data_IF_312746753856
#
_entry.id   IF_312746753856
#
_cell.length_a   1.000
_cell.length_b   1.000
_cell.length_c   1.000
_cell.angle_alpha   90.00
_cell.angle_beta   90.00
_cell.angle_gamma   90.00
#
_symmetry.space_group_name_H-M   'P 1'
#
loop_
_entity.id
_entity.type
_entity.pdbx_description
1 polymer ?
#
# COMPACT_ATOMS: atom_id res chain seq x y z
N UNK A 1 2.25 -27.18 3.00
CA UNK A 1 2.16 -25.83 2.13
C UNK A 1 0.28 -26.01 1.81
N UNK A 2 0.20 -24.54 2.39
CA UNK A 2 -0.93 -23.80 1.96
C UNK A 2 -1.12 -23.89 0.61
N UNK A 3 -1.53 -24.58 -0.32
CA UNK A 3 -2.16 -24.54 -1.96
C UNK A 3 -2.74 -23.29 -2.19
N UNK A 4 -3.47 -22.67 -1.43
CA UNK A 4 -4.01 -21.22 -1.51
C UNK A 4 -3.46 -20.40 -1.57
N UNK A 5 -2.16 -20.48 0.03
CA UNK A 5 -1.37 -19.22 -0.07
C UNK A 5 -0.46 -18.94 -1.37
N UNK A 6 -0.15 -19.94 -1.87
CA UNK A 6 0.97 -20.41 -3.49
C UNK A 6 -0.07 -19.50 -4.81
N UNK A 7 -1.21 -19.81 -4.63
CA UNK A 7 -2.13 -18.97 -5.29
C UNK A 7 -2.11 -17.70 -5.01
N UNK A 8 -2.27 -17.26 -3.96
CA UNK A 8 -2.09 -15.87 -3.20
C UNK A 8 -0.85 -14.85 -3.84
N UNK A 9 0.60 -16.15 -3.12
CA UNK A 9 1.83 -15.24 -3.82
C UNK A 9 1.95 -14.84 -5.31
N UNK A 10 1.27 -15.76 -6.34
CA UNK A 10 1.62 -16.10 -7.84
C UNK A 10 0.93 -15.18 -8.39
N UNK A 11 -0.64 -15.07 -8.05
CA UNK A 11 -1.67 -13.91 -8.56
C UNK A 11 -1.83 -12.92 -7.66
N UNK A 12 -1.25 -12.32 -6.48
CA UNK A 12 -1.22 -11.37 -6.10
C UNK A 12 0.23 -10.51 -6.78
N UNK A 13 1.43 -11.66 -7.15
CA UNK A 13 2.79 -10.83 -7.18
C UNK A 13 2.31 -10.48 -8.41
N UNK A 14 1.26 -10.90 -9.54
CA UNK A 14 1.40 -10.97 -11.34
C UNK A 14 -0.04 -9.65 -11.01
N UNK A 15 -0.95 -9.57 -10.01
CA UNK A 15 -1.78 -8.35 -10.33
C UNK A 15 -1.09 -6.74 -10.09
N UNK A 16 -0.06 -7.31 -8.53
CA UNK A 16 0.76 -5.80 -8.43
C UNK A 16 1.33 -5.49 -9.68
N UNK A 17 2.48 -6.67 -9.99
CA UNK A 17 3.24 -6.28 -11.18
C UNK A 17 2.64 -5.60 -12.21
N UNK A 18 1.80 -5.78 -13.16
CA UNK A 18 1.17 -5.41 -14.10
C UNK A 18 1.00 -3.53 -13.49
N UNK A 19 -0.11 -3.77 -12.31
CA UNK A 19 -0.23 -2.45 -11.51
C UNK A 19 1.16 -1.46 -11.61
N UNK A 20 2.22 -1.87 -10.71
CA UNK A 20 3.83 -2.07 -10.84
C UNK A 20 3.63 -1.07 -12.58
N UNK A 21 3.99 -1.80 -13.54
CA UNK A 21 4.25 -1.62 -14.91
C UNK A 21 3.32 -0.52 -15.06
N UNK A 22 1.84 -0.57 -15.23
CA UNK A 22 1.41 0.17 -15.53
C UNK A 22 1.86 1.74 -14.95
N UNK A 23 1.95 1.46 -13.53
CA UNK A 23 2.31 2.99 -12.29
C UNK A 23 3.67 3.24 -13.06
N UNK A 24 4.34 2.43 -13.79
CA UNK A 24 5.79 3.17 -13.82
C UNK A 24 6.06 3.98 -15.80
N UNK A 25 4.77 2.86 -16.29
CA UNK A 25 4.31 3.57 -17.96
C UNK A 25 4.01 4.60 -18.13
N UNK A 26 2.21 4.98 -17.16
CA UNK A 26 1.47 5.72 -16.75
C UNK A 26 0.90 7.20 -16.02
N UNK A 27 1.69 6.01 -14.98
CA UNK A 27 1.10 6.70 -13.53
C UNK A 27 -0.21 6.72 -13.23
N UNK A 28 -0.67 5.78 -13.81
CA UNK A 28 -2.01 5.23 -13.40
C UNK A 28 -2.55 4.07 -13.71
N UNK A 29 -3.29 3.18 -12.94
CA UNK A 29 -3.86 2.02 -12.59
C UNK A 29 -4.95 2.21 -12.96
N UNK A 30 -5.27 1.25 -13.77
CA UNK A 30 -6.96 1.01 -14.41
C UNK A 30 -7.61 -0.07 -13.50
N UNK A 31 -8.60 1.04 -12.89
CA UNK A 31 -9.57 0.55 -12.38
C UNK A 31 -10.46 -1.45 -12.17
N UNK A 32 -10.38 -1.86 -12.94
CA UNK A 32 -10.62 -3.05 -13.55
C UNK A 32 -9.93 -4.35 -13.60
N UNK A 33 -8.23 -3.52 -13.21
CA UNK A 33 -7.59 -4.29 -12.25
C UNK A 33 -7.42 -4.63 -10.70
N UNK A 34 -7.80 -3.44 -10.02
CA UNK A 34 -8.61 -3.63 -8.40
C UNK A 34 -10.43 -4.64 -8.64
N UNK A 35 -10.51 -4.57 -9.94
CA UNK A 35 -11.89 -5.30 -9.23
C UNK A 35 -12.25 -6.57 -9.46
N UNK A 36 -11.19 -7.02 -10.42
CA UNK A 36 -10.47 -8.27 -10.73
C UNK A 36 -9.52 -8.82 -9.57
N UNK A 37 -8.92 -8.34 -9.20
CA UNK A 37 -7.87 -9.28 -7.88
C UNK A 37 -9.01 -8.66 -6.52
N UNK A 38 -9.85 -7.65 -6.68
CA UNK A 38 -10.63 -7.80 -4.90
C UNK A 38 -11.70 -8.98 -5.43
N UNK A 39 -12.21 -9.36 -6.66
CA UNK A 39 -13.40 -10.65 -6.32
C UNK A 39 -12.65 -11.76 -6.86
N UNK A 40 -11.08 -11.93 -7.01
CA UNK A 40 -10.54 -13.15 -6.51
C UNK A 40 -10.16 -13.28 -5.04
N UNK A 41 -9.83 -12.17 -4.42
CA UNK A 41 -9.33 -12.00 -3.33
C UNK A 41 -10.55 -12.46 -2.29
N UNK A 42 -11.80 -11.95 -2.40
CA UNK A 42 -12.98 -12.38 -1.87
C UNK A 42 -13.46 -13.66 -1.74
N UNK A 43 -13.08 -13.99 -3.13
CA UNK A 43 -13.11 -15.76 -3.50
C UNK A 43 -12.46 -17.29 -2.92
N UNK A 44 -11.29 -16.27 -2.79
CA UNK A 44 -10.40 -16.71 -1.92
C UNK A 44 -10.20 -17.15 -0.62
N UNK A 45 -11.00 -15.40 -0.07
CA UNK A 45 -11.06 -15.40 1.19
C UNK A 45 -11.73 -16.52 1.50
N UNK A 46 -13.55 -16.66 1.35
CA UNK A 46 -14.20 -17.14 1.10
C UNK A 46 -13.97 -18.96 1.55
N UNK A 47 -12.77 -19.30 -0.07
CA UNK A 47 -12.63 -20.44 0.07
C UNK A 47 -11.46 -20.97 1.35
N UNK A 48 -11.06 -20.37 1.94
CA UNK A 48 -10.53 -20.13 2.83
C UNK A 48 -11.28 -20.51 4.24
N UNK A 49 -12.02 -20.01 4.24
CA UNK A 49 -13.32 -20.55 5.33
C UNK A 49 -13.70 -21.66 5.58
N UNK A 50 -14.03 -21.92 4.12
CA UNK A 50 -14.59 -23.21 3.86
C UNK A 50 -13.76 -24.64 4.00
N UNK A 51 -12.77 -24.22 3.32
CA UNK A 51 -11.46 -25.35 3.60
C UNK A 51 -10.98 -25.81 4.92
N UNK A 52 -11.18 -24.44 5.90
CA UNK A 52 -10.73 -24.49 7.31
C UNK A 52 -11.97 -24.98 7.88
N UNK A 53 -13.01 -25.13 8.02
CA UNK A 53 -14.36 -25.82 8.26
C UNK A 53 -14.71 -25.09 9.51
N UNK A 54 -14.39 -23.21 9.44
CA UNK A 54 -14.86 -22.47 10.46
C UNK A 54 -16.21 -22.51 10.69
N UNK A 55 -16.84 -21.91 12.10
CA UNK A 55 -18.03 -21.56 12.35
C UNK A 55 -18.64 -20.60 11.03
N UNK A 56 -20.18 -21.40 10.23
CA UNK A 56 -20.54 -20.32 9.27
C UNK A 56 -20.73 -19.36 9.49
N UNK A 57 -20.93 -18.62 11.14
CA UNK A 57 -21.13 -17.76 11.59
C UNK A 57 -19.62 -16.74 11.35
N UNK A 58 -18.67 -16.96 11.87
CA UNK A 58 -17.62 -16.56 11.19
C UNK A 58 -16.95 -15.79 10.23
N UNK A 59 -18.05 -16.35 8.83
CA UNK A 59 -18.20 -16.37 7.89
C UNK A 59 -18.97 -15.14 7.44
N UNK A 60 -19.15 -14.84 8.38
CA UNK A 60 -20.39 -13.26 8.30
C UNK A 60 -19.43 -12.21 8.02
N UNK A 61 -17.85 -12.14 8.01
CA UNK A 61 -16.97 -11.59 8.25
C UNK A 61 -16.38 -10.62 6.46
N UNK A 62 -17.14 -11.74 6.14
CA UNK A 62 -17.04 -11.38 4.62
C UNK A 62 -18.47 -10.31 3.87
N UNK A 63 -19.22 -10.37 4.50
CA UNK A 63 -20.15 -9.02 4.28
C UNK A 63 -19.49 -7.58 4.24
N UNK A 64 -18.81 -7.36 5.62
CA UNK A 64 -18.12 -6.23 5.89
C UNK A 64 -16.97 -5.74 4.65
N UNK A 65 -16.10 -6.83 4.73
CA UNK A 65 -15.32 -7.18 3.60
C UNK A 65 -15.37 -6.76 2.45
N UNK A 66 -16.80 -7.13 1.79
CA UNK A 66 -17.35 -7.27 0.04
C UNK A 66 -18.19 -6.21 0.58
N UNK A 67 -18.57 -5.11 0.88
CA UNK A 67 -18.86 -3.82 1.09
C UNK A 67 -17.95 -2.72 0.74
N UNK A 68 -16.90 -2.88 2.05
CA UNK A 68 -15.62 -1.59 2.06
C UNK A 68 -14.82 -2.47 1.02
N UNK A 69 -14.59 -3.41 0.48
CA UNK A 69 -13.88 -4.11 -0.82
C UNK A 69 -14.42 -3.20 -2.20
N UNK A 70 -15.79 -3.06 -2.43
CA UNK A 70 -16.49 -2.94 -3.50
C UNK A 70 -17.04 -1.13 -3.58
N UNK A 71 -17.10 -0.39 -2.25
CA UNK A 71 -17.68 0.74 -2.34
C UNK A 71 -16.48 1.46 -3.01
N UNK A 72 -15.37 1.69 -3.04
CA UNK A 72 -14.25 2.74 -3.22
C UNK A 72 -14.14 2.29 -4.85
N UNK A 73 -14.45 1.06 -5.16
CA UNK A 73 -14.10 0.34 -6.53
C UNK A 73 -15.09 1.13 -7.46
N UNK A 74 -16.19 0.47 -6.93
CA UNK A 74 -18.04 1.20 -7.78
C UNK A 74 -18.38 2.54 -7.93
N UNK A 75 -17.19 3.67 -7.34
CA UNK A 75 -17.49 5.05 -7.28
C UNK A 75 -18.36 5.72 -6.60
N UNK A 76 -18.67 4.74 -5.56
CA UNK A 76 -19.71 5.53 -4.90
C UNK A 76 -19.16 6.21 -3.55
N UNK A 77 -18.54 7.38 -4.10
CA UNK A 77 -18.22 8.64 -3.32
C UNK A 77 -18.98 9.37 -2.10
N UNK A 78 -19.05 9.48 -0.72
CA UNK A 78 -19.81 9.96 -0.24
C UNK A 78 -19.51 11.14 0.16
N UNK A 79 -18.01 11.60 -0.57
CA UNK A 79 -17.32 12.78 -0.97
C UNK A 79 -17.79 13.18 -2.13
N UNK A 80 -18.22 13.99 -2.75
CA UNK A 80 -17.81 14.67 -4.13
C UNK A 80 -17.32 15.86 -4.16
N UNK A 81 -17.41 17.02 -5.39
CA UNK A 81 -16.74 17.71 -5.84
C UNK A 81 -18.07 18.80 -5.72
N UNK A 82 -19.16 18.30 -5.37
CA UNK A 82 -19.92 19.05 -5.40
C UNK A 82 -21.08 18.98 -4.13
N UNK A 83 -20.18 18.38 -3.01
CA UNK A 83 -20.61 18.20 -1.30
C UNK A 83 -20.90 16.25 -1.34
N UNK A 84 -21.59 16.43 0.27
CA UNK A 84 -21.84 14.64 0.48
C UNK A 84 -22.83 14.20 -0.25
N UNK A 85 -22.87 12.99 -0.74
CA UNK A 85 -23.99 12.09 -1.11
C UNK A 85 -24.05 11.29 -0.43
N UNK A 86 -25.34 10.48 0.13
CA UNK A 86 -25.51 9.41 0.64
C UNK A 86 -26.62 8.49 -0.01
N UNK A 87 -26.39 7.85 -1.24
CA UNK A 87 -26.75 6.33 -1.74
C UNK A 87 -28.04 5.68 -0.90
N UNK A 88 -29.01 5.53 -1.03
CA UNK A 88 -29.71 4.79 -0.28
C UNK A 88 -29.16 3.36 -0.12
N UNK A 89 -28.61 2.51 -0.93
CA UNK A 89 -27.97 1.62 -1.44
C UNK A 89 -26.67 1.53 -0.62
N UNK A 90 -25.67 2.34 -0.86
CA UNK A 90 -24.47 2.30 0.44
C UNK A 90 -24.92 2.46 1.50
N UNK A 91 -25.82 3.27 2.17
CA UNK A 91 -26.75 3.58 3.85
C UNK A 91 -26.72 1.78 3.67
N UNK A 92 -27.55 1.12 2.93
CA UNK A 92 -28.50 -0.44 3.22
C UNK A 92 -27.34 -1.31 3.46
N UNK A 93 -25.85 -1.18 2.57
CA UNK A 93 -25.06 -1.55 2.39
C UNK A 93 -24.11 -2.26 3.73
N UNK A 94 -23.76 -0.60 4.04
CA UNK A 94 -23.17 -0.54 5.12
C UNK A 94 -23.90 -0.43 6.94
N UNK A 95 -25.06 -0.38 6.38
CA UNK A 95 -26.25 -1.06 7.84
C UNK A 95 -26.17 -2.54 8.22
N UNK A 96 -26.32 -3.61 6.48
CA UNK A 96 -26.04 -4.91 6.38
C UNK A 96 -25.06 -5.10 7.43
N UNK A 97 -23.55 -4.74 7.01
CA UNK A 97 -22.56 -4.91 7.22
C UNK A 97 -22.06 -4.80 8.77
N UNK A 98 -22.40 -3.96 9.09
CA UNK A 98 -22.70 -3.15 10.50
C UNK A 98 -23.09 -4.66 11.76
N UNK A 99 -25.05 -5.04 10.93
CA UNK A 99 -25.61 -6.09 11.32
C UNK A 99 -25.19 -7.22 11.56
N UNK A 100 -24.39 -7.48 10.37
CA UNK A 100 -24.09 -8.68 10.34
C UNK A 100 -22.47 -9.05 11.64
N UNK A 101 -21.86 -8.07 11.43
CA UNK A 101 -20.83 -7.71 12.59
C UNK A 101 -21.33 -7.86 13.79
N UNK A 102 -22.30 -7.51 14.58
CA UNK A 102 -22.92 -7.15 15.18
C UNK A 102 -23.82 -8.50 15.93
N UNK A 103 -24.24 -9.35 14.65
CA UNK A 103 -25.09 -10.55 14.85
C UNK A 103 -23.87 -11.78 15.44
N UNK A 104 -22.94 -11.35 14.62
CA UNK A 104 -21.56 -12.47 14.69
C UNK A 104 -21.03 -12.40 15.71
N UNK A 105 -20.96 -11.29 16.74
CA UNK A 105 -20.39 -11.14 17.69
C UNK A 105 -21.48 -11.31 19.18
N UNK A 106 -22.18 -11.45 18.98
CA UNK A 106 -23.68 -12.12 19.84
C UNK A 106 -23.99 -13.09 19.56
N UNK A 107 -23.90 -13.56 18.91
CA UNK A 107 -24.20 -15.81 18.25
C UNK A 107 -22.89 -16.08 18.95
N UNK A 108 -21.81 -15.42 18.78
CA UNK A 108 -20.24 -16.22 19.08
C UNK A 108 -20.24 -15.74 20.33
N UNK A 109 -20.90 -15.55 21.38
CA UNK A 109 -20.38 -15.02 22.98
C UNK A 109 -20.60 -15.82 23.67
N UNK A 110 -21.06 -17.39 23.41
CA UNK A 110 -20.86 -18.55 24.21
C UNK A 110 -19.85 -19.42 23.59
N UNK A 111 -18.99 -19.24 22.34
CA UNK A 111 -18.14 -19.94 21.62
C UNK A 111 -16.75 -19.29 21.70
N UNK A 112 -16.00 -19.19 22.79
CA UNK A 112 -14.85 -18.29 22.68
C UNK A 112 -13.57 -18.83 21.28
N UNK A 113 -13.84 -19.51 21.02
CA UNK A 113 -12.93 -20.67 20.11
C UNK A 113 -13.17 -20.12 18.83
N UNK A 114 -14.32 -19.87 18.24
CA UNK A 114 -15.00 -19.09 17.23
C UNK A 114 -15.56 -17.37 17.23
N UNK A 115 -15.48 -17.73 18.10
CA UNK A 115 -15.14 -15.83 18.36
C UNK A 115 -13.43 -15.39 18.38
N UNK A 116 -12.57 -15.70 18.94
CA UNK A 116 -11.72 -15.51 18.83
C UNK A 116 -11.38 -15.34 17.52
N UNK A 117 -11.55 -16.47 16.71
CA UNK A 117 -11.36 -17.08 14.91
C UNK A 117 -11.69 -15.55 14.30
N UNK A 118 -13.29 -15.26 14.75
CA UNK A 118 -13.39 -14.32 13.82
C UNK A 118 -13.25 -12.37 14.26
N UNK A 119 -12.46 -12.47 15.61
CA UNK A 119 -11.97 -11.27 15.77
C UNK A 119 -10.49 -11.11 15.10
N UNK A 120 -10.01 -12.25 15.17
CA UNK A 120 -8.88 -12.53 14.04
C UNK A 120 -9.27 -11.74 12.38
N UNK A 121 -10.34 -12.59 11.67
CA UNK A 121 -10.83 -12.01 10.49
C UNK A 121 -11.49 -10.54 10.19
N UNK A 122 -11.80 -10.56 11.41
CA UNK A 122 -12.37 -8.80 11.56
C UNK A 122 -11.15 -7.48 11.30
N UNK A 123 -10.00 -8.06 11.36
CA UNK A 123 -9.19 -7.37 11.49
C UNK A 123 -9.18 -7.18 9.69
N UNK A 124 -9.52 -7.59 9.41
CA UNK A 124 -9.74 -7.44 7.40
C UNK A 124 -10.38 -6.25 7.27
N UNK A 125 -11.59 -6.25 7.72
CA UNK A 125 -12.27 -4.97 7.26
C UNK A 125 -12.01 -3.71 8.02
N UNK A 126 -11.66 -3.87 9.32
CA UNK A 126 -11.33 -2.83 10.08
C UNK A 126 -9.71 -2.28 8.95
N UNK A 127 -8.73 -2.88 9.12
CA UNK A 127 -7.89 -2.09 8.23
C UNK A 127 -8.35 -1.35 7.10
N UNK A 128 -9.18 -2.06 6.40
CA UNK A 128 -9.70 -1.82 4.87
C UNK A 128 -10.06 -0.03 5.21
N UNK A 129 -10.98 -0.11 6.86
CA UNK A 129 -10.99 1.25 7.04
C UNK A 129 -10.13 2.39 7.53
N UNK A 130 -9.03 1.67 7.88
CA UNK A 130 -7.78 2.54 8.19
C UNK A 130 -6.92 2.92 7.34
N UNK A 131 -7.00 2.19 5.92
CA UNK A 131 -6.55 2.74 4.90
C UNK A 131 -7.52 3.84 4.12
N UNK A 132 -8.33 3.60 3.96
CA UNK A 132 -9.29 4.39 3.92
C UNK A 132 -9.36 5.56 4.55
N UNK A 133 -9.09 5.91 5.86
CA UNK A 133 -8.93 6.98 6.58
C UNK A 133 -7.43 7.65 6.34
N UNK A 134 -6.28 6.85 6.35
CA UNK A 134 -5.64 7.27 5.84
C UNK A 134 -5.26 8.04 4.44
N UNK A 135 -6.55 7.23 3.55
CA UNK A 135 -6.51 8.72 1.67
C UNK A 135 -7.40 9.59 2.17
N UNK A 136 -8.04 9.68 3.21
CA UNK A 136 -9.24 11.12 3.52
C UNK A 136 -7.97 12.03 4.17
N UNK A 137 -7.62 11.26 5.18
CA UNK A 137 -6.15 12.49 5.61
C UNK A 137 -5.54 12.67 5.27
N UNK A 138 -4.88 12.09 3.87
CA UNK A 138 -3.92 12.53 2.93
C UNK A 138 -2.78 11.97 3.25
N UNK A 139 -2.78 10.84 4.16
CA UNK A 139 -1.46 9.99 4.64
C UNK A 139 -1.26 9.10 3.08
N UNK A 140 -2.10 8.30 2.76
CA UNK A 140 -1.78 7.78 1.31
C UNK A 140 -2.50 9.09 0.42
N UNK A 141 -1.53 9.24 -0.24
CA UNK A 141 -1.54 10.55 -1.44
C UNK A 141 -1.86 10.36 -2.56
N UNK A 142 -2.39 8.36 -2.87
CA UNK A 142 -2.53 8.31 -4.47
C UNK A 142 -3.65 7.21 -3.76
N UNK A 143 -4.74 7.46 -4.83
CA UNK A 143 -6.28 6.46 -4.70
C UNK A 143 -5.68 5.21 -5.03
N UNK A 144 -4.79 4.75 -6.10
CA UNK A 144 -4.49 3.67 -6.44
C UNK A 144 -3.58 2.58 -5.27
N UNK A 145 -2.94 3.56 -4.64
CA UNK A 145 -2.08 3.38 -3.50
C UNK A 145 -3.45 2.40 -2.09
N UNK A 146 -4.18 3.48 -2.05
CA UNK A 146 -5.14 2.60 -0.79
C UNK A 146 -5.95 1.67 -1.55
N UNK A 147 -6.32 1.60 -2.68
CA UNK A 147 -7.18 0.71 -3.18
C UNK A 147 -6.23 -0.75 -3.19
N UNK A 148 -4.84 -0.41 -3.52
CA UNK A 148 -4.17 -1.85 -3.20
C UNK A 148 -4.09 -2.40 -1.97
N UNK A 149 -3.83 -1.35 -1.22
CA UNK A 149 -3.86 -2.30 0.40
C UNK A 149 -5.11 -2.36 0.64
N UNK A 150 -5.90 -1.72 0.67
CA UNK A 150 -7.59 -2.29 0.47
C UNK A 150 -7.76 -3.51 0.11
N UNK A 151 -7.55 -3.80 -1.52
CA UNK A 151 -7.55 -5.07 -2.11
C UNK A 151 -6.24 -6.46 -1.13
N UNK A 152 -5.66 -5.83 -1.08
CA UNK A 152 -4.30 -6.93 -0.31
C UNK A 152 -5.19 -7.43 0.98
N UNK A 153 -5.80 -6.76 1.95
CA UNK A 153 -6.34 -7.01 2.84
C UNK A 153 -7.19 -8.12 2.81
N UNK A 154 -8.09 -8.11 1.99
CA UNK A 154 -9.12 -9.29 1.65
C UNK A 154 -8.39 -10.48 0.88
N UNK A 155 -7.02 -10.19 -0.12
CA UNK A 155 -6.74 -10.88 -0.97
C UNK A 155 -6.10 -11.84 -0.09
N UNK A 156 -5.52 -11.54 1.07
CA UNK A 156 -4.12 -12.01 1.77
C UNK A 156 -4.40 -11.60 3.66
N UNK A 157 -5.81 -12.41 4.24
CA UNK A 157 -6.48 -12.21 5.20
C UNK A 157 -5.83 -12.77 6.28
N UNK A 158 -4.73 -13.36 6.40
CA UNK A 158 -3.88 -13.65 7.32
C UNK A 158 -2.39 -13.88 6.46
N UNK A 159 -1.29 -14.21 7.77
CA UNK A 159 -0.32 -14.77 7.36
C UNK A 159 0.20 -16.05 6.32
N UNK A 160 0.68 -15.60 5.43
CA UNK A 160 0.85 -17.00 4.26
C UNK A 160 1.90 -17.87 5.14
N UNK A 161 1.37 -19.01 5.11
CA UNK A 161 2.56 -20.16 5.68
C UNK A 161 2.44 -21.31 4.44
N UNK A 162 3.68 -20.96 3.82
CA UNK A 162 4.37 -22.02 2.65
C UNK A 162 6.17 -22.46 2.68
N UNK A 163 5.85 -23.09 3.48
CA UNK A 163 6.96 -24.00 3.99
C UNK A 163 8.26 -23.65 2.99
N UNK A 164 9.67 -23.02 2.89
CA UNK A 164 10.51 -22.97 3.97
C UNK A 164 10.27 -21.26 4.46
N UNK A 165 8.82 -20.54 3.86
CA UNK A 165 8.71 -19.38 4.09
C UNK A 165 7.66 -19.21 4.55
N UNK A 166 7.79 -17.75 5.66
CA UNK A 166 8.76 -16.87 5.46
C UNK A 166 9.62 -17.21 6.04
N UNK A 167 11.01 -16.73 5.63
CA UNK A 167 12.61 -16.66 6.51
C UNK A 167 12.62 -16.03 7.56
N UNK A 168 11.95 -14.98 8.30
CA UNK A 168 11.70 -14.76 9.48
C UNK A 168 10.39 -15.22 10.33
N UNK A 169 10.70 -16.13 10.82
CA UNK A 169 9.23 -16.78 11.71
C UNK A 169 9.38 -16.35 13.03
N UNK A 170 8.40 -15.15 13.60
CA UNK A 170 8.03 -14.97 15.32
C UNK A 170 8.19 -15.96 15.97
N UNK A 171 9.34 -16.31 16.72
CA UNK A 171 9.01 -17.54 17.79
C UNK A 171 9.23 -16.91 18.81
N UNK A 172 7.58 -16.18 19.11
CA UNK A 172 7.52 -15.28 20.27
C UNK A 172 6.11 -15.75 20.84
N UNK A 173 5.87 -15.92 22.00
CA UNK A 173 4.56 -15.95 22.50
C UNK A 173 3.79 -14.70 22.23
N UNK A 174 3.76 -14.09 21.73
CA UNK A 174 3.19 -12.09 21.12
C UNK A 174 2.79 -12.45 19.91
N UNK A 175 3.47 -14.22 19.09
CA UNK A 175 2.92 -13.97 17.45
C UNK A 175 1.62 -13.48 17.27
N UNK A 176 0.60 -14.08 18.21
CA UNK A 176 -0.81 -14.07 18.25
C UNK A 176 -1.57 -12.19 18.13
N UNK A 177 -0.56 -12.22 19.10
CA UNK A 177 -1.38 -10.46 19.33
C UNK A 177 -0.27 -9.30 17.95
N UNK A 178 0.39 -9.99 17.92
CA UNK A 178 1.37 -9.00 16.61
C UNK A 178 0.59 -9.22 15.59
N UNK A 179 0.00 -10.35 15.10
CA UNK A 179 -0.22 -10.87 13.80
C UNK A 179 -1.98 -9.57 13.29
N UNK A 180 -2.34 -9.46 14.80
CA UNK A 180 -3.75 -8.80 14.83
C UNK A 180 -3.53 -6.92 14.78
N UNK A 181 -1.96 -6.68 15.78
CA UNK A 181 -1.61 -5.14 15.21
C UNK A 181 -1.41 -5.16 13.94
N UNK A 182 -0.57 -5.78 13.43
CA UNK A 182 0.50 -5.99 12.34
C UNK A 182 -0.08 -7.12 11.59
N UNK A 183 -1.90 -6.71 10.59
CA UNK A 183 -2.11 -7.51 9.64
C UNK A 183 -1.36 -7.81 8.25
N UNK A 184 -1.30 -8.59 7.32
CA UNK A 184 -0.40 -8.76 6.04
C UNK A 184 -0.66 -7.56 5.56
N UNK A 185 -1.54 -6.89 5.41
CA UNK A 185 -1.67 -6.02 4.04
C UNK A 185 -0.75 -4.37 5.27
N UNK A 186 -0.39 -4.61 6.50
CA UNK A 186 0.18 -3.38 7.44
C UNK A 186 1.63 -3.87 7.08
N UNK A 187 1.45 -4.97 7.38
CA UNK A 187 3.42 -5.41 7.13
C UNK A 187 3.49 -5.23 5.43
N UNK A 188 2.63 -5.56 4.09
CA UNK A 188 3.17 -5.09 3.11
C UNK A 188 3.67 -3.55 3.07
N UNK A 189 2.67 -2.81 3.24
CA UNK A 189 3.00 -1.61 3.68
C UNK A 189 4.24 -0.98 4.24
N UNK A 190 4.66 -1.56 5.47
CA UNK A 190 5.81 -1.22 5.73
C UNK A 190 7.30 -1.87 5.20
N UNK A 191 7.22 -2.75 4.44
CA UNK A 191 8.01 -3.16 3.93
C UNK A 191 7.98 -2.46 2.69
N UNK A 192 7.26 -1.78 2.26
CA UNK A 192 7.55 -0.75 0.77
C UNK A 192 7.84 0.67 1.31
N UNK A 193 7.49 0.88 2.55
CA UNK A 193 7.84 1.92 3.21
C UNK A 193 9.78 1.54 3.60
N UNK A 194 9.86 0.62 4.31
CA UNK A 194 11.57 0.40 4.00
C UNK A 194 11.89 0.15 2.94
N UNK A 195 11.63 -0.03 1.69
CA UNK A 195 12.27 0.37 0.45
C UNK A 195 12.44 1.58 0.12
N UNK A 196 11.81 2.34 0.91
CA UNK A 196 11.48 4.08 0.16
C UNK A 196 12.62 4.55 1.23
N UNK A 197 12.37 3.96 2.24
CA UNK A 197 13.71 4.54 3.39
C UNK A 197 15.46 4.25 2.82
N UNK A 198 15.70 3.13 1.84
CA UNK A 198 16.86 3.54 1.09
C UNK A 198 17.12 4.04 0.17
N UNK A 199 15.96 5.02 -0.67
CA UNK A 199 16.22 5.75 -1.37
C UNK A 199 17.19 6.75 -1.13
N UNK A 200 16.86 7.52 -0.46
CA UNK A 200 18.18 8.68 -0.38
C UNK A 200 19.70 8.06 0.07
N UNK A 201 19.64 6.85 0.04
CA UNK A 201 21.20 6.44 0.18
C UNK A 201 21.73 5.95 -1.20
N UNK A 202 20.49 4.90 -2.19
CA UNK A 202 20.79 4.92 -3.25
C UNK A 202 20.88 6.63 -4.34
N UNK A 203 20.07 7.48 -4.31
CA UNK A 203 20.67 8.54 -4.69
C UNK A 203 21.76 8.90 -4.44
N UNK A 204 22.40 8.85 -2.95
CA UNK A 204 23.82 9.49 -2.74
C UNK A 204 25.29 8.66 -3.16
N UNK A 205 24.59 7.72 -3.62
CA UNK A 205 25.56 6.47 -4.06
C UNK A 205 25.72 6.42 -5.64
N UNK A 206 24.19 6.96 -6.39
CA UNK A 206 24.10 7.77 -8.02
C UNK A 206 25.08 8.95 -7.66
N UNK A 207 24.74 9.85 -6.79
CA UNK A 207 25.41 11.20 -7.27
C UNK A 207 26.77 10.83 -6.92
N UNK A 208 27.28 10.01 -6.03
CA UNK A 208 28.75 10.26 -5.90
C UNK A 208 29.74 9.77 -7.24
N UNK A 209 29.11 8.71 -7.58
CA UNK A 209 29.39 7.84 -9.17
C UNK A 209 29.48 9.34 -9.73
N UNK A 210 28.52 10.43 -10.25
CA UNK A 210 28.84 11.09 -10.86
C UNK A 210 29.63 12.63 -10.54
N UNK A 211 29.94 12.74 -9.08
CA UNK A 211 30.86 14.17 -8.19
C UNK A 211 29.78 15.09 -7.81
N UNK A 212 28.85 14.48 -8.09
CA UNK A 212 26.95 15.42 -7.83
C UNK A 212 27.18 15.23 -6.50
N UNK A 213 27.81 15.50 -5.42
CA UNK A 213 27.62 15.74 -3.69
C UNK A 213 27.13 16.55 -3.17
N UNK A 214 26.48 17.43 -3.36
CA UNK A 214 25.86 18.51 -3.13
C UNK A 214 24.78 17.92 -2.08
N UNK A 215 24.81 18.16 -0.97
CA UNK A 215 23.79 18.08 0.56
C UNK A 215 22.96 18.74 0.54
N UNK A 216 22.03 18.79 0.86
CA UNK A 216 21.00 17.53 1.09
C UNK A 216 20.16 17.25 -0.61
N UNK A 217 20.31 17.49 -1.33
CA UNK A 217 19.96 17.34 -2.64
C UNK A 217 20.34 16.34 -3.35
N UNK A 218 21.33 15.73 -3.45
CA UNK A 218 22.18 13.92 -3.24
C UNK A 218 21.52 13.73 -2.94
N UNK A 219 20.60 13.74 -1.69
CA UNK A 219 19.86 12.49 -0.92
C UNK A 219 18.82 12.55 -1.36
N UNK A 220 18.06 13.90 -2.24
CA UNK A 220 16.45 13.76 -2.99
C UNK A 220 16.61 13.91 -4.34
N UNK A 221 17.23 13.90 -4.86
CA UNK A 221 16.77 13.87 -6.33
C UNK A 221 18.63 13.86 -7.10
N UNK A 222 18.52 14.15 -8.21
CA UNK A 222 19.84 13.68 -9.26
C UNK A 222 19.86 15.01 -10.03
N UNK A 223 21.43 15.51 -10.76
CA UNK A 223 20.89 16.67 -11.82
C UNK A 223 21.10 15.67 -13.44
N UNK A 224 20.01 16.57 -14.14
CA UNK A 224 20.12 15.99 -15.36
C UNK A 224 20.38 17.32 -16.58
N UNK A 225 20.71 17.19 -17.47
CA UNK A 225 20.79 18.03 -18.45
C UNK A 225 19.53 18.74 -19.36
N UNK A 226 19.23 19.69 -19.68
CA UNK A 226 18.28 20.58 -20.11
C UNK A 226 17.44 20.05 -21.49
N UNK A 227 18.67 19.03 -21.98
CA UNK A 227 17.97 19.10 -23.22
C UNK A 227 17.61 17.69 -23.26
N UNK A 228 17.80 16.75 -22.01
CA UNK A 228 17.17 15.14 -22.40
C UNK A 228 16.57 15.17 -20.47
N UNK A 229 15.86 15.78 -20.48
CA UNK A 229 14.76 15.60 -18.84
C UNK A 229 13.94 14.85 -19.02
N UNK A 230 14.15 13.81 -18.07
CA UNK A 230 12.87 13.13 -18.31
C UNK A 230 11.73 12.65 -18.22
N UNK A 231 10.54 12.34 -18.47
CA UNK A 231 9.55 12.54 -18.18
C UNK A 231 8.76 12.62 -16.78
N UNK A 232 8.97 11.94 -16.19
CA UNK A 232 8.39 11.72 -14.39
C UNK A 232 9.29 12.56 -13.52
N UNK A 233 10.13 13.45 -13.91
CA UNK A 233 10.85 14.06 -12.52
C UNK A 233 10.12 15.51 -12.25
N UNK A 234 10.24 16.36 -11.21
CA UNK A 234 10.09 17.33 -10.38
C UNK A 234 11.09 18.20 -10.79
N UNK A 235 11.05 19.28 -11.35
CA UNK A 235 12.10 20.17 -11.30
C UNK A 235 12.56 21.21 -9.52
N UNK A 236 13.78 20.99 -9.17
CA UNK A 236 13.84 21.42 -8.04
C UNK A 236 14.72 22.46 -7.73
N UNK A 237 15.20 22.63 -8.82
CA UNK A 237 16.09 24.25 -9.31
C UNK A 237 14.73 24.79 -9.95
N UNK A 238 14.53 26.28 -9.62
CA UNK A 238 13.96 27.25 -10.58
C UNK A 238 14.82 29.22 -10.24
N UNK A 239 14.05 29.90 -11.31
CA UNK A 239 14.49 30.89 -10.71
C UNK A 239 13.51 31.60 -10.58
N UNK A 240 13.85 32.74 -9.37
CA UNK A 240 12.38 33.47 -8.88
C UNK A 240 13.49 34.87 -8.32
N UNK A 241 13.02 36.21 -9.27
CA UNK A 241 13.00 37.22 -8.88
C UNK A 241 14.82 37.43 -10.12
N UNK A 242 14.90 36.56 -10.52
CA UNK A 242 16.18 36.58 -11.26
C UNK A 242 17.27 35.23 -10.71
N UNK A 243 17.26 35.11 -9.12
CA UNK A 243 17.85 33.87 -8.62
C UNK A 243 17.85 32.62 -9.02
N UNK A 244 18.63 31.80 -8.75
CA UNK A 244 18.48 30.24 -9.11
C UNK A 244 18.42 30.33 -7.37
N UNK A 245 16.68 29.44 -7.20
CA UNK A 245 16.13 29.15 -6.10
C UNK A 245 16.29 27.49 -5.83
N UNK A 246 16.84 26.63 -5.34
CA UNK A 246 16.29 25.05 -5.29
C UNK A 246 15.41 24.96 -3.79
N UNK A 247 14.31 24.18 -4.61
CA UNK A 247 13.12 23.61 -3.70
C UNK A 247 13.38 22.16 -3.71
N UNK A 248 13.52 21.82 -2.03
CA UNK A 248 13.63 20.41 -1.92
C UNK A 248 12.64 19.37 -2.26
N UNK A 249 11.03 20.27 -1.66
CA UNK A 249 9.53 19.40 -2.24
C UNK A 249 8.72 20.49 -2.81
N UNK A 250 9.64 20.16 -4.45
CA UNK A 250 8.60 20.82 -5.76
C UNK A 250 7.04 20.34 -5.48
N UNK A 251 6.50 21.58 -5.87
CA UNK A 251 4.34 21.19 -5.81
C UNK A 251 4.49 20.65 -7.06
N UNK A 252 3.56 19.57 -6.98
CA UNK A 252 3.03 18.34 -8.13
C UNK A 252 2.96 18.87 -9.41
N UNK A 253 2.53 20.36 -9.73
CA UNK A 253 1.76 20.56 -10.58
C UNK A 253 2.80 21.79 -10.88
N UNK A 254 3.70 21.65 -11.68
CA UNK A 254 4.72 22.55 -12.19
C UNK A 254 4.63 22.84 -13.88
N UNK A 255 4.72 24.05 -14.12
CA UNK A 255 5.17 24.47 -15.70
C UNK A 255 6.35 23.99 -16.20
N UNK A 256 6.37 23.20 -16.59
CA UNK A 256 8.06 22.73 -16.52
C UNK A 256 8.57 23.01 -18.12
N UNK A 257 7.63 23.88 -19.17
CA UNK A 257 8.15 24.33 -20.26
C UNK A 257 8.76 25.88 -19.72
N UNK A 258 8.17 26.59 -18.57
CA UNK A 258 8.80 28.12 -18.30
C UNK A 258 10.29 27.58 -17.43
N UNK A 259 9.72 26.72 -16.20
CA UNK A 259 10.72 26.16 -15.90
C UNK A 259 12.26 26.35 -16.51
N UNK A 260 11.75 25.21 -17.60
CA UNK A 260 12.70 24.84 -17.88
C UNK A 260 14.07 26.28 -19.24
N UNK A 261 12.70 26.78 -19.80
CA UNK A 261 13.02 28.59 -20.78
C UNK A 261 13.66 29.11 -19.17
N UNK A 262 13.35 29.39 -18.72
CA UNK A 262 14.15 30.22 -17.41
C UNK A 262 15.47 29.89 -16.69
N UNK A 263 15.29 28.79 -16.84
CA UNK A 263 17.05 28.62 -16.74
C UNK A 263 17.71 28.46 -18.05
N UNK A 264 17.21 27.59 -18.69
CA UNK A 264 17.99 28.24 -20.00
C UNK A 264 18.54 29.45 -20.66
N UNK A 265 17.37 30.62 -19.89
CA UNK A 265 18.29 32.41 -20.16
C UNK A 265 18.46 32.81 -18.94
N UNK A 266 18.94 31.68 -17.90
CA UNK A 266 20.08 32.04 -16.85
C UNK A 266 21.36 31.25 -17.56
N UNK A 267 21.60 30.37 -18.14
CA UNK A 267 22.55 30.29 -18.92
C UNK A 267 23.11 28.66 -18.59
N UNK A 268 21.75 28.43 -17.38
CA UNK A 268 22.31 27.13 -16.94
C UNK A 268 22.42 25.61 -18.27
N UNK A 269 23.00 24.70 -17.81
CA UNK A 269 22.83 23.75 -19.24
C UNK A 269 22.10 22.09 -18.17
N UNK A 270 21.86 22.29 -17.05
CA UNK A 270 21.91 21.52 -16.17
C UNK A 270 20.92 21.77 -15.01
N UNK A 271 20.19 20.74 -14.28
CA UNK A 271 18.99 21.26 -13.43
C UNK A 271 18.77 19.83 -12.33
N UNK A 272 18.60 20.28 -10.96
CA UNK A 272 18.41 19.12 -10.45
C UNK A 272 16.78 19.02 -10.77
N UNK A 273 16.82 17.78 -10.44
CA UNK A 273 15.30 16.84 -10.36
C UNK A 273 15.30 16.15 -9.53
N UNK A 274 14.19 15.96 -8.78
CA UNK A 274 13.45 14.79 -8.01
C UNK A 274 12.69 13.55 -8.86
N UNK A 275 13.07 12.45 -8.87
CA UNK A 275 12.33 11.62 -9.54
C UNK A 275 10.39 11.57 -9.01
N UNK A 276 9.08 11.29 -9.80
CA UNK A 276 7.65 11.07 -9.44
C UNK A 276 8.48 9.38 -9.12
N UNK A 277 8.66 9.00 -8.04
CA UNK A 277 8.58 7.70 -7.28
C UNK A 277 7.34 6.87 -7.87
N UNK A 278 6.99 6.01 -8.53
CA UNK A 278 5.45 5.14 -8.36
C UNK A 278 5.89 4.15 -7.31
N UNK A 279 4.59 4.62 -6.10
CA UNK A 279 4.65 3.74 -5.40
C UNK A 279 4.01 2.28 -5.35
N UNK A 280 3.53 1.89 -6.76
CA UNK A 280 3.11 0.42 -6.96
C UNK A 280 4.19 -0.19 -7.00
N UNK A 281 5.74 -0.03 -7.61
CA UNK A 281 6.67 -0.46 -7.15
C UNK A 281 7.17 -1.27 -6.26
N UNK A 282 7.78 -0.88 -5.15
CA UNK A 282 8.14 -0.99 -3.51
C UNK A 282 6.92 -1.70 -3.29
N UNK A 283 5.82 -1.16 -3.18
CA UNK A 283 4.53 -1.77 -2.61
C UNK A 283 3.97 -3.54 -3.57
N UNK A 284 4.55 -3.79 -4.47
CA UNK A 284 4.76 -5.30 -5.27
C UNK A 284 6.09 -5.76 -5.01
N UNK A 285 7.06 -5.09 -4.64
CA UNK A 285 8.75 -5.89 -3.99
C UNK A 285 7.79 -6.18 -2.61
N UNK A 286 7.52 -5.10 -1.64
CA UNK A 286 7.05 -5.56 -0.52
C UNK A 286 6.48 -6.64 -0.03
N UNK A 287 5.05 -6.40 -1.23
CA UNK A 287 4.33 -7.91 -1.23
C UNK A 287 5.28 -9.19 -1.24
N UNK A 288 5.88 -9.03 -2.21
CA UNK A 288 6.36 -10.92 -2.20
C UNK A 288 7.73 -11.08 -1.13
N UNK A 289 8.37 -10.01 -0.95
CA UNK A 289 8.86 -9.47 0.73
C UNK A 289 8.23 -9.83 1.67
N UNK A 290 7.04 -9.74 1.90
CA UNK A 290 6.37 -10.25 2.97
C UNK A 290 5.80 -11.67 2.86
N UNK A 291 5.76 -12.61 1.58
CA UNK A 291 5.52 -14.15 1.79
C UNK A 291 7.04 -14.36 1.91
N UNK A 292 8.13 -13.68 1.35
CA UNK A 292 9.74 -14.62 1.36
C UNK A 292 10.22 -14.42 2.48
N UNK A 293 10.19 -13.14 3.12
CA UNK A 293 11.31 -13.19 4.28
C UNK A 293 10.17 -12.43 5.39
N UNK A 294 9.15 -12.37 5.43
CA UNK A 294 8.58 -11.94 6.74
C UNK A 294 8.38 -10.50 6.96
N UNK A 295 7.93 -10.57 8.46
CA UNK A 295 8.11 -9.38 8.96
C UNK A 295 9.58 -9.35 9.71
N UNK A 296 10.64 -7.67 8.55
CA UNK A 296 11.87 -7.84 9.51
C UNK A 296 11.87 -6.49 10.43
N UNK A 297 10.82 -6.26 10.71
CA UNK A 297 10.96 -5.07 11.70
C UNK A 297 10.65 -6.19 12.97
N UNK A 298 9.80 -6.60 13.16
CA UNK A 298 9.41 -7.45 14.28
C UNK A 298 10.62 -8.60 14.65
N UNK A 299 11.28 -9.26 13.24
CA UNK A 299 12.75 -10.14 13.81
C UNK A 299 13.33 -8.93 14.65
N UNK A 300 13.80 -7.86 13.99
CA UNK A 300 14.90 -6.77 14.40
C UNK A 300 14.34 -6.17 16.18
N UNK A 301 13.21 -6.60 16.37
CA UNK A 301 12.45 -5.72 17.54
C UNK A 301 12.75 -7.68 18.87
N UNK A 302 12.45 -8.59 17.99
CA UNK A 302 12.82 -9.82 18.69
C UNK A 302 14.85 -9.79 19.21
N UNK A 303 15.37 -9.26 18.25
CA UNK A 303 16.88 -9.23 18.51
C UNK A 303 17.17 -8.12 19.75
N UNK A 304 16.20 -7.29 19.79
CA UNK A 304 16.85 -5.99 20.66
C UNK A 304 15.76 -6.02 21.95
N UNK A 305 14.89 -6.66 22.19
CA UNK A 305 14.26 -7.25 23.18
C UNK A 305 14.68 -8.69 23.92
N UNK A 306 15.30 -8.37 25.17
CA UNK A 306 15.89 -9.40 26.28
C UNK A 306 14.75 -10.28 26.25
N UNK A 307 14.90 -12.00 25.79
CA UNK A 307 14.28 -12.98 26.22
C UNK A 307 14.37 -12.92 27.51
N UNK A 308 13.19 -13.03 27.85
CA UNK A 308 12.28 -13.39 29.85
C UNK A 308 13.28 -14.63 30.07
#
# INVERSE_FOLDING_TARGET
MSELDLVRLVAGAAFLGVAAVSDLRTRTVKDRVWVAMAALGLAMFAADLWIRGVDPVVGLVLVPTAVLLFDPLIGQEFRTDKGWRFPPASIAAYALAIGATAYALWDLEGDTASRGTFLRYLTVPVMMLVFRGMYEIHLLKGGADAKALIVIAAFVPRYPDLSPFPLLVLDSPLRGTLEVLFPFSLLVLLNAALLFAILPLAFLAYNATRGDLQLPMALVGYKVPLNRVPKYVWFMDRIKDGERVTVYFPAKHQDRAKIMGDLRRAGLKEAWVTPQLPFMVPLAIGYVLAFVVGNPLMALLQVLLPHP
#
